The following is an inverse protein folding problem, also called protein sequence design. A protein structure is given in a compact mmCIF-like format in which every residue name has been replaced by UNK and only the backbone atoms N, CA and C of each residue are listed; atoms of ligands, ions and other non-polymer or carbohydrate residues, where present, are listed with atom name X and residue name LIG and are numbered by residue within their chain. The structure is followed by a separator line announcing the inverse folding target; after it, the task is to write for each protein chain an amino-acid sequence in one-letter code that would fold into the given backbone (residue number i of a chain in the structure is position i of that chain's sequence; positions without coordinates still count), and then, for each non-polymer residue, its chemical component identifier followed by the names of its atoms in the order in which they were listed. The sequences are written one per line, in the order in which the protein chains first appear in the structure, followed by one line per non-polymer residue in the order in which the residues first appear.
data_IF_097753713713
#
_entry.id   IF_097753713713
#
_cell.length_a   1.000
_cell.length_b   1.000
_cell.length_c   1.000
_cell.angle_alpha   90.00
_cell.angle_beta   90.00
_cell.angle_gamma   90.00
#
_symmetry.space_group_name_H-M   'P 1'
#
loop_
_entity.id
_entity.type
_entity.pdbx_description
1 polymer ?
#
# COMPACT_ATOMS: atom_id res chain seq x y z
N UNK A 1 78.05 5.95 19.57
CA UNK A 1 76.68 6.48 17.97
C UNK A 1 75.74 6.52 19.01
N UNK A 2 75.51 7.72 18.76
CA UNK A 2 74.35 8.65 19.47
C UNK A 2 72.97 8.07 18.51
N UNK A 3 72.71 7.88 18.97
CA UNK A 3 70.87 7.78 18.69
C UNK A 3 69.84 8.98 18.65
N UNK A 4 69.28 9.90 17.63
CA UNK A 4 69.08 11.14 17.66
C UNK A 4 67.32 10.60 18.17
N UNK A 5 66.94 10.19 18.78
CA UNK A 5 65.14 10.03 18.91
C UNK A 5 64.39 11.48 18.43
N UNK A 6 64.00 11.42 17.59
CA UNK A 6 63.28 12.64 16.82
C UNK A 6 61.93 12.69 18.12
N UNK A 7 61.94 13.08 18.84
CA UNK A 7 60.58 13.69 19.73
C UNK A 7 59.36 14.63 18.88
N UNK A 8 58.50 14.31 18.05
CA UNK A 8 57.56 14.29 17.37
C UNK A 8 56.30 15.46 18.69
N UNK A 9 56.73 17.25 19.09
CA UNK A 9 55.66 17.67 20.18
C UNK A 9 54.87 18.27 19.06
N UNK A 10 53.85 17.17 19.09
CA UNK A 10 52.93 18.32 18.83
C UNK A 10 51.97 19.27 19.67
N UNK A 11 52.24 20.52 19.10
CA UNK A 11 51.67 22.03 20.11
C UNK A 11 50.18 21.82 19.72
N UNK A 12 49.30 21.56 20.02
CA UNK A 12 47.93 22.15 20.10
C UNK A 12 47.37 23.02 20.29
N UNK A 13 47.18 24.13 19.39
CA UNK A 13 46.70 25.57 19.83
C UNK A 13 45.35 24.87 20.73
N UNK A 14 45.41 25.80 22.32
CA UNK A 14 44.37 25.38 23.02
C UNK A 14 42.58 26.08 22.37
N UNK A 15 43.05 27.18 21.26
CA UNK A 15 41.75 27.12 20.94
C UNK A 15 41.18 26.23 20.04
N UNK A 16 41.87 25.65 19.36
CA UNK A 16 40.98 23.94 18.53
C UNK A 16 40.63 23.04 19.06
N UNK A 17 41.45 22.87 20.58
CA UNK A 17 40.85 22.21 21.51
C UNK A 17 39.55 22.88 22.49
N UNK A 18 39.38 23.85 22.31
CA UNK A 18 38.01 24.46 23.05
C UNK A 18 37.04 24.56 21.42
N UNK A 19 37.54 24.39 20.48
CA UNK A 19 36.29 24.23 19.42
C UNK A 19 36.21 22.39 19.25
N UNK A 20 36.62 21.46 19.46
CA UNK A 20 36.69 20.30 19.09
C UNK A 20 35.79 20.14 20.61
N UNK A 21 35.99 20.40 21.48
CA UNK A 21 35.02 20.27 22.86
C UNK A 21 33.44 20.69 22.44
N UNK A 22 33.92 21.64 21.73
CA UNK A 22 32.02 22.29 21.64
C UNK A 22 31.48 21.21 20.42
N UNK A 23 32.27 21.22 19.55
CA UNK A 23 31.79 20.22 18.30
C UNK A 23 31.09 19.01 19.34
N UNK A 24 32.28 18.50 19.73
CA UNK A 24 31.79 16.67 20.46
C UNK A 24 30.44 17.54 21.56
N UNK A 25 30.26 18.39 22.09
CA UNK A 25 29.25 18.30 23.16
C UNK A 25 27.63 19.24 22.17
N UNK A 26 28.32 19.67 20.99
CA UNK A 26 26.94 19.51 20.31
C UNK A 26 26.60 18.16 19.74
N UNK A 27 27.35 17.67 19.01
CA UNK A 27 26.97 16.29 18.75
C UNK A 27 26.28 14.82 19.54
N UNK A 28 26.94 15.50 20.92
CA UNK A 28 26.51 14.69 22.15
C UNK A 28 25.26 15.28 22.71
N UNK A 29 24.57 16.38 22.41
CA UNK A 29 23.41 16.68 22.96
C UNK A 29 22.41 16.61 21.95
N UNK A 30 22.78 16.59 20.63
CA UNK A 30 22.19 16.23 19.56
C UNK A 30 21.97 14.32 19.53
N UNK A 31 22.61 14.00 19.64
CA UNK A 31 22.27 12.43 20.13
C UNK A 31 21.14 12.12 21.07
N UNK A 32 21.53 12.93 22.33
CA UNK A 32 20.96 12.76 23.30
C UNK A 32 18.85 12.96 23.10
N UNK A 33 19.20 14.02 22.06
CA UNK A 33 17.84 14.76 21.67
C UNK A 33 16.91 13.74 21.29
N UNK A 34 17.95 13.08 20.45
CA UNK A 34 17.56 11.82 19.23
C UNK A 34 17.06 10.64 20.57
N UNK A 35 17.62 10.68 21.41
CA UNK A 35 17.28 9.45 21.98
C UNK A 35 16.10 9.69 23.13
N UNK A 36 16.20 11.13 23.39
CA UNK A 36 14.70 11.88 24.73
C UNK A 36 13.50 11.67 23.59
N UNK A 37 13.27 11.95 22.52
CA UNK A 37 12.14 12.72 22.04
C UNK A 37 11.51 11.60 21.75
N UNK A 38 10.52 10.70 22.44
CA UNK A 38 9.71 10.27 22.14
C UNK A 38 9.22 10.41 20.66
N UNK A 39 9.47 9.29 19.77
CA UNK A 39 9.16 9.67 18.45
C UNK A 39 9.57 9.17 16.96
N UNK A 40 10.83 9.57 17.21
CA UNK A 40 12.35 9.69 16.43
C UNK A 40 12.50 8.58 16.01
N UNK A 41 12.49 7.35 16.80
CA UNK A 41 12.58 5.66 16.98
C UNK A 41 11.32 4.95 16.34
N UNK A 42 10.27 5.48 16.37
CA UNK A 42 9.38 4.70 15.69
C UNK A 42 8.49 5.47 14.98
N UNK A 43 9.57 5.81 13.70
CA UNK A 43 9.15 5.47 12.26
C UNK A 43 8.38 4.37 12.24
N UNK A 44 6.88 4.57 12.78
CA UNK A 44 5.91 3.70 12.62
C UNK A 44 6.20 2.76 11.24
N UNK A 45 7.12 1.32 11.25
CA UNK A 45 6.81 0.65 10.31
C UNK A 45 5.51 0.63 9.42
N UNK A 46 4.79 1.31 8.96
CA UNK A 46 3.50 1.38 8.33
C UNK A 46 3.52 -0.32 7.98
N UNK A 47 3.05 -1.15 8.61
CA UNK A 47 3.53 -2.21 7.93
C UNK A 47 2.71 -2.18 6.62
N UNK A 48 3.18 -2.56 5.74
CA UNK A 48 2.37 -2.72 3.89
C UNK A 48 1.50 -3.36 4.64
N UNK A 49 0.10 -2.72 4.55
CA UNK A 49 -1.05 -4.26 5.15
C UNK A 49 -1.29 -4.56 3.99
N UNK A 50 -0.31 -5.91 3.92
CA UNK A 50 -0.19 -7.13 2.84
C UNK A 50 -1.37 -7.57 2.47
N UNK A 51 -2.04 -6.99 1.46
CA UNK A 51 -3.48 -7.34 1.25
C UNK A 51 -3.68 -9.38 0.52
N UNK A 52 -4.39 -10.10 1.49
CA UNK A 52 -3.87 -11.42 1.02
C UNK A 52 -5.24 -11.65 -0.25
N UNK A 53 -5.38 -11.89 -0.96
CA UNK A 53 -5.68 -11.89 -2.17
C UNK A 53 -6.42 -13.37 -2.10
N UNK A 54 -5.87 -14.53 -1.59
CA UNK A 54 -5.97 -15.60 -1.48
C UNK A 54 -7.11 -16.22 -0.20
N UNK A 55 -7.31 -17.45 -0.36
CA UNK A 55 -7.96 -17.99 0.00
C UNK A 55 -9.61 -17.89 -0.05
N UNK A 56 -10.12 -17.49 -0.61
CA UNK A 56 -11.36 -16.89 -1.24
C UNK A 56 -12.65 -17.63 -1.69
N UNK A 57 -12.64 -18.81 -0.53
CA UNK A 57 -13.78 -19.97 -1.17
C UNK A 57 -15.20 -19.48 -0.71
N UNK A 58 -15.33 -18.95 -0.10
CA UNK A 58 -17.26 -18.64 0.58
C UNK A 58 -17.31 -17.17 0.30
N UNK A 59 -18.76 -17.08 0.87
CA UNK A 59 -19.30 -15.72 0.74
C UNK A 59 -18.66 -14.86 2.09
N UNK A 60 -18.61 -15.40 3.21
CA UNK A 60 -18.16 -14.79 4.26
C UNK A 60 -16.45 -14.88 3.90
N UNK A 61 -15.60 -14.75 3.33
CA UNK A 61 -14.29 -14.67 2.97
C UNK A 61 -14.55 -13.71 1.86
N UNK A 62 -15.30 -13.53 1.26
CA UNK A 62 -15.75 -12.39 0.13
C UNK A 62 -15.79 -11.44 1.04
N UNK A 63 -16.90 -11.35 1.81
CA UNK A 63 -17.08 -9.81 2.63
C UNK A 63 -16.45 -9.38 3.44
N UNK A 64 -15.50 -10.72 4.37
CA UNK A 64 -14.75 -10.13 5.06
C UNK A 64 -13.17 -9.67 4.33
N UNK A 65 -12.93 -9.98 3.13
CA UNK A 65 -11.86 -9.29 1.98
C UNK A 65 -12.70 -7.58 2.11
N UNK A 66 -14.04 -7.53 1.52
CA UNK A 66 -14.55 -6.36 1.25
C UNK A 66 -14.26 -5.16 2.56
N UNK A 67 -14.94 -5.98 3.98
CA UNK A 67 -14.80 -4.99 5.06
C UNK A 67 -13.70 -4.42 5.26
N UNK A 68 -12.49 -5.86 4.74
CA UNK A 68 -10.61 -5.18 5.34
C UNK A 68 -10.55 -4.04 4.83
N UNK A 69 -11.32 -3.22 3.69
CA UNK A 69 -11.01 -1.57 2.89
C UNK A 69 -12.47 -1.01 3.91
N UNK A 70 -12.91 -1.31 4.70
CA UNK A 70 -13.68 -0.42 5.39
C UNK A 70 -14.91 -0.74 5.10
N UNK A 71 -15.24 -1.25 3.92
CA UNK A 71 -16.92 -1.02 2.97
C UNK A 71 -17.95 -2.64 4.32
N UNK A 72 -19.15 -1.76 3.93
CA UNK A 72 -20.37 -2.84 4.35
C UNK A 72 -20.95 -2.78 3.43
N UNK A 73 -21.49 -4.23 3.02
CA UNK A 73 -22.50 -4.96 1.67
C UNK A 73 -23.41 -5.34 2.76
N UNK A 74 -24.26 -5.27 1.62
CA UNK A 74 -25.39 -5.80 1.26
C UNK A 74 -25.53 -6.99 1.04
N UNK A 75 -25.69 -7.97 1.25
CA UNK A 75 -25.52 -9.26 0.39
C UNK A 75 -24.95 -9.19 -1.10
N UNK A 76 -24.91 -10.61 -1.22
CA UNK A 76 -24.34 -10.46 -2.85
C UNK A 76 -25.23 -9.97 -3.71
N UNK A 77 -25.05 -9.15 -4.50
CA UNK A 77 -25.88 -8.70 -6.00
C UNK A 77 -26.11 -9.59 -6.95
N UNK A 78 -24.76 -9.94 -7.56
CA UNK A 78 -24.88 -10.84 -8.68
C UNK A 78 -23.26 -11.88 -8.62
N UNK A 79 -23.76 -13.11 -9.26
CA UNK A 79 -22.93 -13.72 -9.57
C UNK A 79 -22.55 -14.50 -10.71
N UNK A 80 -21.76 -14.41 -11.63
CA UNK A 80 -21.64 -14.87 -12.93
C UNK A 80 -20.36 -15.06 -13.56
N UNK A 81 -19.89 -15.97 -14.70
CA UNK A 81 -18.68 -16.22 -15.09
C UNK A 81 -18.65 -15.46 -16.37
N UNK A 82 -17.39 -14.85 -16.07
CA UNK A 82 -16.83 -13.90 -17.24
C UNK A 82 -15.59 -14.53 -17.88
N UNK A 83 -15.40 -13.85 -19.04
CA UNK A 83 -14.13 -15.03 -19.76
C UNK A 83 -12.99 -13.09 -19.89
N UNK A 84 -11.66 -13.89 -19.07
CA UNK A 84 -10.75 -12.88 -19.87
C UNK A 84 -10.53 -12.40 -20.82
N UNK A 85 -10.45 -11.56 -22.13
CA UNK A 85 -10.57 -11.44 -23.32
C UNK A 85 -8.30 -12.38 -23.46
N UNK A 86 -8.44 -12.89 -25.07
CA UNK A 86 -7.41 -13.36 -25.02
C UNK A 86 -6.07 -12.11 -25.21
N UNK A 87 -6.79 -11.12 -26.47
CA UNK A 87 -5.74 -9.76 -26.82
C UNK A 87 -6.73 -8.54 -25.26
N UNK A 88 -6.27 -7.58 -25.32
CA UNK A 88 -6.34 -6.51 -24.79
C UNK A 88 -6.89 -5.83 -25.04
N UNK A 89 -7.95 -5.15 -25.20
CA UNK A 89 -7.88 -3.40 -26.32
C UNK A 89 -7.80 -2.39 -25.08
N UNK A 90 -7.44 -0.75 -25.74
CA UNK A 90 -7.55 -0.29 -25.15
C UNK A 90 -8.95 -0.05 -23.42
N UNK A 91 -9.79 -0.29 -23.69
CA UNK A 91 -10.78 -0.69 -22.31
C UNK A 91 -10.20 -1.54 -21.95
N UNK A 92 -9.77 -2.81 -21.64
CA UNK A 92 -9.13 -3.92 -20.83
C UNK A 92 -8.07 -3.88 -20.92
N UNK A 93 -7.06 -2.78 -21.40
CA UNK A 93 -5.80 -2.40 -21.24
C UNK A 93 -5.98 -1.34 -19.83
N UNK A 94 -6.52 -0.19 -19.96
CA UNK A 94 -6.97 0.44 -18.99
C UNK A 94 -7.40 0.38 -17.86
N UNK A 95 -8.39 -0.91 -17.72
CA UNK A 95 -9.16 -1.83 -17.01
C UNK A 95 -7.70 -2.59 -16.37
N UNK A 96 -6.94 -3.24 -17.08
CA UNK A 96 -5.52 -4.15 -16.25
C UNK A 96 -4.66 -2.72 -15.62
N UNK A 97 -4.57 -1.63 -15.67
CA UNK A 97 -3.74 -0.49 -15.39
C UNK A 97 -4.35 0.04 -13.85
N UNK A 98 -5.77 -0.09 -13.88
CA UNK A 98 -6.20 -0.09 -12.49
C UNK A 98 -5.61 -1.16 -11.66
N UNK A 99 -5.93 -2.38 -12.41
CA UNK A 99 -5.31 -3.74 -11.29
C UNK A 99 -4.14 -3.80 -10.91
N UNK A 100 -2.80 -3.64 -11.52
CA UNK A 100 -2.05 -3.69 -11.70
C UNK A 100 -1.53 -2.09 -10.39
N UNK A 101 -2.35 -1.40 -10.49
CA UNK A 101 -2.17 -0.07 -9.35
C UNK A 101 -2.65 -0.81 -7.90
N UNK A 102 -3.23 -1.87 -7.89
CA UNK A 102 -3.41 -2.79 -6.85
C UNK A 102 -2.98 -4.08 -6.35
N UNK A 103 -1.49 -4.06 -6.99
CA UNK A 103 -0.73 -5.27 -7.06
C UNK A 103 -1.24 -6.66 -8.22
N UNK A 104 -2.47 -6.45 -8.77
CA UNK A 104 -3.23 -7.34 -9.37
C UNK A 104 -2.29 -7.58 -11.18
N UNK A 105 -3.11 -8.06 -11.67
CA UNK A 105 -2.63 -8.20 -13.34
C UNK A 105 -3.26 -9.29 -13.87
N UNK A 106 -4.47 -8.91 -14.51
CA UNK A 106 -6.02 -9.52 -15.03
C UNK A 106 -5.07 -9.94 -16.46
N UNK A 107 -4.32 -9.56 -17.12
CA UNK A 107 -3.31 -10.20 -18.20
C UNK A 107 -2.92 -11.72 -18.32
N UNK A 108 -2.23 -11.70 -16.67
CA UNK A 108 -1.76 -13.59 -16.47
C UNK A 108 -3.15 -14.55 -16.49
N UNK A 109 -3.81 -13.64 -16.96
CA UNK A 109 -5.50 -14.74 -16.82
C UNK A 109 -5.92 -14.73 -18.41
N UNK A 110 -5.28 -14.19 -19.05
CA UNK A 110 -5.64 -13.78 -20.40
C UNK A 110 -5.94 -15.09 -21.10
N UNK A 111 -7.67 -15.32 -21.62
CA UNK A 111 -8.51 -16.82 -21.86
C UNK A 111 -8.83 -17.40 -20.92
N UNK A 112 -8.94 -17.32 -19.47
CA UNK A 112 -9.40 -17.69 -18.38
C UNK A 112 -10.59 -17.26 -17.95
N UNK A 113 -11.85 -18.44 -17.74
CA UNK A 113 -12.86 -18.23 -16.78
C UNK A 113 -12.58 -17.50 -15.83
N UNK A 114 -13.37 -16.28 -15.42
CA UNK A 114 -13.19 -16.42 -13.49
C UNK A 114 -14.82 -15.68 -13.54
N UNK A 115 -15.21 -16.03 -11.89
CA UNK A 115 -16.55 -15.85 -11.45
C UNK A 115 -16.14 -14.27 -11.07
N UNK A 116 -17.07 -13.62 -11.21
CA UNK A 116 -17.50 -12.12 -11.09
C UNK A 116 -18.75 -12.27 -9.75
N UNK A 117 -18.23 -11.40 -8.75
CA UNK A 117 -19.22 -11.36 -7.47
C UNK A 117 -19.29 -9.64 -7.61
N UNK A 118 -20.68 -9.84 -7.48
CA UNK A 118 -20.59 -7.89 -6.90
C UNK A 118 -21.72 -7.82 -5.90
N UNK A 119 -21.54 -7.20 -5.03
CA UNK A 119 -21.91 -6.24 -4.16
C UNK A 119 -22.24 -4.98 -3.85
N UNK A 120 -23.62 -4.47 -3.81
CA UNK A 120 -24.10 -3.35 -3.18
C UNK A 120 -23.14 -3.18 -2.06
N UNK A 121 -22.42 -1.35 -1.98
CA UNK A 121 -22.01 -0.98 -0.76
C UNK A 121 -23.17 -0.55 0.09
N UNK A 122 -23.10 -0.03 1.51
CA UNK A 122 -24.52 0.28 1.99
C UNK A 122 -24.07 1.51 2.49
N UNK A 123 -22.73 1.69 2.69
CA UNK A 123 -22.07 3.42 3.02
C UNK A 123 -21.10 3.73 2.12
N UNK A 124 -21.17 4.61 1.26
CA UNK A 124 -20.09 4.89 0.15
C UNK A 124 -20.34 6.67 0.28
N UNK A 125 -19.38 7.13 1.35
CA UNK A 125 -19.54 9.10 1.36
C UNK A 125 -18.99 9.46 0.20
N UNK A 126 -19.97 10.58 -0.13
CA UNK A 126 -19.27 11.40 -1.22
C UNK A 126 -20.22 10.99 -2.37
N UNK A 127 -21.15 10.29 -2.39
CA UNK A 127 -21.94 9.76 -3.69
C UNK A 127 -23.52 9.19 -3.18
N UNK A 128 -24.01 10.01 -3.80
CA UNK A 128 -25.52 10.14 -3.43
C UNK A 128 -26.46 8.74 -4.37
N UNK A 129 -25.34 8.39 -5.27
CA UNK A 129 -26.01 7.21 -6.28
C UNK A 129 -25.32 5.45 -5.50
N UNK A 130 -25.89 4.83 -6.23
CA UNK A 130 -25.42 3.53 -5.61
C UNK A 130 -24.14 2.98 -6.36
N UNK A 131 -23.53 2.10 -5.14
CA UNK A 131 -21.89 2.09 -5.33
C UNK A 131 -21.76 0.89 -5.50
N UNK A 132 -21.13 -0.39 -6.80
CA UNK A 132 -20.67 -1.48 -6.45
C UNK A 132 -19.88 -1.79 -6.04
N UNK A 133 -18.92 -3.10 -5.44
CA UNK A 133 -17.85 -3.53 -5.54
C UNK A 133 -18.19 -5.01 -6.02
N UNK A 134 -16.65 -4.90 -7.14
CA UNK A 134 -16.70 -6.17 -7.98
C UNK A 134 -15.77 -6.96 -7.72
N UNK A 135 -15.72 -8.13 -7.58
CA UNK A 135 -14.57 -8.83 -7.35
C UNK A 135 -13.97 -10.42 -8.15
N UNK A 136 -13.31 -10.34 -8.72
CA UNK A 136 -13.26 -11.49 -9.86
C UNK A 136 -12.15 -12.32 -9.36
N UNK A 137 -12.62 -13.31 -9.27
CA UNK A 137 -11.94 -15.08 -8.83
C UNK A 137 -11.56 -16.14 -9.76
N UNK A 138 -10.61 -16.34 -9.56
CA UNK A 138 -9.54 -17.35 -10.27
C UNK A 138 -9.13 -18.26 -9.26
N UNK A 139 -9.64 -20.19 -8.85
CA UNK A 139 -9.36 -20.44 -8.03
C UNK A 139 -9.12 -20.16 -6.40
N UNK A 140 -10.53 -19.40 -5.86
CA UNK A 140 -9.99 -19.25 -4.75
C UNK A 140 -8.86 -17.97 -4.28
N UNK A 141 -8.64 -17.26 -5.52
CA UNK A 141 -8.35 -16.38 -5.60
C UNK A 141 -8.69 -15.08 -6.34
N UNK A 142 -9.01 -14.15 -5.30
CA UNK A 142 -9.14 -12.43 -6.52
C UNK A 142 -7.73 -12.33 -7.23
N UNK A 143 -7.97 -12.25 -8.69
CA UNK A 143 -7.14 -11.99 -9.49
C UNK A 143 -7.76 -10.33 -10.39
N UNK A 144 -8.51 -9.59 -9.99
CA UNK A 144 -9.06 -8.17 -10.68
C UNK A 144 -10.11 -8.02 -9.43
N UNK A 145 -10.86 -6.40 -9.77
CA UNK A 145 -11.72 -6.31 -8.82
C UNK A 145 -12.01 -4.70 -9.37
N UNK A 146 -12.77 -4.33 -8.52
CA UNK A 146 -13.16 -2.61 -8.50
C UNK A 146 -14.16 -2.37 -7.78
N UNK A 147 -14.12 -1.19 -7.29
CA UNK A 147 -15.14 -0.45 -6.90
C UNK A 147 -15.96 0.62 -8.15
N UNK A 148 -16.81 0.99 -8.11
CA UNK A 148 -17.76 1.60 -9.38
C UNK A 148 -18.90 2.27 -9.04
N UNK A 149 -19.36 3.55 -9.36
CA UNK A 149 -20.34 4.37 -9.35
C UNK A 149 -21.43 3.19 -10.14
N UNK A 150 -22.74 2.95 -10.17
CA UNK A 150 -23.95 1.97 -10.73
C UNK A 150 -24.72 3.31 -11.71
N UNK A 151 -25.17 4.64 -11.07
CA UNK A 151 -25.80 5.26 -11.59
C UNK A 151 -25.28 6.59 -12.23
N UNK A 152 -25.50 7.03 -13.48
CA UNK A 152 -25.38 8.45 -14.29
C UNK A 152 -23.89 8.34 -14.27
N UNK A 153 -22.86 9.51 -14.07
CA UNK A 153 -21.67 9.78 -14.44
C UNK A 153 -20.74 9.03 -13.65
N UNK A 154 -20.72 7.92 -13.84
CA UNK A 154 -20.14 6.90 -12.89
C UNK A 154 -18.66 6.67 -12.51
N UNK A 155 -17.94 6.99 -11.26
CA UNK A 155 -16.82 7.06 -11.00
C UNK A 155 -16.17 4.97 -11.27
N UNK A 156 -15.11 4.86 -11.12
CA UNK A 156 -13.95 3.64 -11.04
C UNK A 156 -12.95 3.92 -10.13
N UNK A 157 -12.81 2.76 -8.98
CA UNK A 157 -11.31 2.94 -8.49
C UNK A 157 -10.68 1.57 -8.06
N UNK A 158 -9.96 0.99 -7.77
CA UNK A 158 -9.24 0.03 -7.10
C UNK A 158 -10.21 0.09 -5.33
N UNK A 159 -9.80 -1.06 -4.68
CA UNK A 159 -10.42 -1.73 -3.46
C UNK A 159 -10.06 -0.62 -2.46
N UNK A 160 -9.26 0.53 -2.01
CA UNK A 160 -8.94 1.22 -1.64
C UNK A 160 -9.74 2.57 -1.86
N UNK A 161 -10.21 2.70 -0.43
CA UNK A 161 -11.31 4.28 -0.64
C UNK A 161 -10.27 5.53 -1.20
N UNK A 162 -11.27 5.80 -1.98
CA UNK A 162 -10.79 7.07 -2.88
C UNK A 162 -11.19 7.81 -1.94
N UNK A 163 -10.13 9.14 -1.59
CA UNK A 163 -10.01 10.28 -1.32
C UNK A 163 -10.93 11.16 -2.04
N UNK A 164 -12.32 11.50 -1.68
CA UNK A 164 -13.07 12.13 -2.77
C UNK A 164 -13.41 13.68 -1.97
#
# INVERSE_FOLDING_TARGET
IKERVCMFIYTFKASKIKFFAVVLLAVASLLALITLVPGYGDAGTVAAVTIDYNNIKTDEDRIGFIESFGYTVVGLASECEVRVPDDFDAVYTKYNDLQRSQGLNLKKYAGKSLTRYSYYLTDYSGYDGKVMITLLVYKNRIVGGDVCGVDGEGFMHGFEKADI
#
